data_IF_658621938386
#
_entry.id   IF_658621938386
#
_cell.length_a   1.000
_cell.length_b   1.000
_cell.length_c   1.000
_cell.angle_alpha   90.00
_cell.angle_beta   90.00
_cell.angle_gamma   90.00
#
_symmetry.space_group_name_H-M   'P 1'
#
loop_
_entity.id
_entity.type
_entity.pdbx_description
1 polymer ?
#
# COMPACT_ATOMS: atom_id res chain seq x y z
N UNK A 1 -21.43 -5.05 -19.27
CA UNK A 1 -20.29 -4.68 -18.97
C UNK A 1 -19.95 -3.32 -18.89
N UNK A 2 -19.54 -2.67 -17.57
CA UNK A 2 -18.72 -1.65 -16.73
C UNK A 2 -17.49 -1.23 -16.42
N UNK A 3 -16.93 -0.31 -16.15
CA UNK A 3 -15.74 -0.09 -15.98
C UNK A 3 -15.68 0.04 -13.87
N UNK A 4 -14.81 -0.98 -13.88
CA UNK A 4 -14.63 -0.67 -12.30
C UNK A 4 -12.79 -0.53 -12.22
N UNK A 5 -13.00 -0.09 -10.87
CA UNK A 5 -11.51 0.15 -10.35
C UNK A 5 -11.22 -0.47 -9.06
N UNK A 6 -10.04 -0.77 -9.12
CA UNK A 6 -9.84 -2.28 -8.19
C UNK A 6 -8.92 -1.71 -7.54
N UNK A 7 -8.62 -1.45 -6.08
CA UNK A 7 -7.27 -0.95 -5.53
C UNK A 7 -7.02 -2.32 -4.85
N UNK A 8 -5.33 -2.69 -4.84
CA UNK A 8 -5.02 -3.59 -4.57
C UNK A 8 -3.33 -3.14 -3.55
N UNK A 9 -3.79 -3.99 -2.60
CA UNK A 9 -1.68 -3.49 -2.08
C UNK A 9 -0.78 -4.91 -2.31
N UNK A 10 0.27 -4.76 -3.30
CA UNK A 10 1.35 -5.60 -3.82
C UNK A 10 2.65 -5.86 -2.72
N UNK A 11 3.11 -7.13 -1.95
CA UNK A 11 4.26 -6.58 -2.48
C UNK A 11 5.51 -7.35 -3.41
N UNK A 12 6.43 -6.93 -3.52
CA UNK A 12 7.33 -6.67 -4.39
C UNK A 12 8.41 -7.68 -3.38
N UNK A 13 9.37 -8.21 -4.52
CA UNK A 13 10.83 -9.14 -4.32
C UNK A 13 11.61 -8.30 -3.01
N UNK A 14 12.17 -9.80 -2.78
CA UNK A 14 13.56 -9.23 -1.81
C UNK A 14 14.24 -7.96 -1.58
N UNK A 15 14.23 -7.51 -3.14
CA UNK A 15 15.32 -6.41 -3.32
C UNK A 15 14.51 -4.83 -3.49
N UNK A 16 13.56 -4.74 -3.44
CA UNK A 16 12.41 -4.07 -3.17
C UNK A 16 11.27 -4.34 -2.36
N UNK A 17 11.77 -4.59 -1.26
CA UNK A 17 10.60 -4.94 -0.04
C UNK A 17 10.09 -3.29 0.15
N UNK A 18 9.12 -2.96 -0.65
CA UNK A 18 7.64 -1.76 -0.85
C UNK A 18 6.73 -2.51 -1.30
N UNK A 19 6.03 -2.41 0.16
CA UNK A 19 4.18 -2.53 0.22
C UNK A 19 3.73 -1.01 -1.11
N UNK A 20 3.35 -1.12 -1.73
CA UNK A 20 2.77 -0.14 -3.11
C UNK A 20 1.10 -0.19 -3.35
N UNK A 21 0.57 0.67 -2.89
CA UNK A 21 -1.01 0.80 -2.80
C UNK A 21 -0.83 1.18 -4.35
N UNK A 22 -1.89 -0.09 -5.43
CA UNK A 22 -2.21 0.21 -6.78
C UNK A 22 -3.52 0.57 -7.31
N UNK A 23 -3.52 1.17 -8.28
CA UNK A 23 -5.14 1.61 -8.80
C UNK A 23 -5.22 0.26 -9.97
N UNK A 24 -6.17 -0.76 -10.30
CA UNK A 24 -6.41 -1.28 -11.66
C UNK A 24 -7.94 -0.94 -12.41
N UNK A 25 -7.42 -0.66 -13.40
CA UNK A 25 -8.77 -0.05 -14.20
C UNK A 25 -9.10 -1.15 -14.87
N UNK A 26 -10.51 -2.36 -14.65
CA UNK A 26 -11.20 -2.91 -16.07
C UNK A 26 -11.83 -3.07 -16.23
N UNK A 27 -12.96 -3.60 -17.36
CA UNK A 27 -14.01 -3.67 -17.71
C UNK A 27 -14.74 -5.26 -17.19
N UNK A 28 -15.76 -5.18 -16.86
CA UNK A 28 -16.09 -6.34 -16.50
C UNK A 28 -17.79 -6.23 -16.10
N UNK A 29 -18.80 -7.46 -16.10
CA UNK A 29 -20.21 -7.45 -15.67
C UNK A 29 -20.86 -7.25 -14.33
N UNK A 30 -20.03 -7.41 -13.73
CA UNK A 30 -19.99 -7.70 -11.84
C UNK A 30 -18.66 -6.94 -11.03
N UNK A 31 -18.80 -7.24 -9.60
CA UNK A 31 -17.68 -7.07 -9.25
C UNK A 31 -16.45 -8.46 -8.87
N UNK A 32 -17.59 -9.26 -9.11
CA UNK A 32 -16.67 -10.89 -8.93
C UNK A 32 -15.84 -10.83 -9.82
N UNK A 33 -16.41 -10.65 -11.31
CA UNK A 33 -15.63 -10.49 -12.79
C UNK A 33 -14.47 -9.48 -12.61
N UNK A 34 -14.77 -7.91 -12.44
CA UNK A 34 -13.44 -7.22 -11.77
C UNK A 34 -12.45 -7.57 -11.49
N UNK A 35 -12.97 -8.94 -9.75
CA UNK A 35 -11.56 -8.69 -9.28
C UNK A 35 -10.54 -10.08 -9.58
N UNK A 36 -11.90 -11.24 -10.47
CA UNK A 36 -11.04 -11.95 -11.25
C UNK A 36 -9.95 -11.44 -12.27
N UNK A 37 -10.00 -10.25 -13.27
CA UNK A 37 -9.85 -9.70 -14.28
C UNK A 37 -8.24 -8.94 -13.40
N UNK A 38 -8.65 -8.11 -12.28
CA UNK A 38 -7.74 -7.54 -11.50
C UNK A 38 -6.25 -8.54 -11.39
N UNK A 39 -6.98 -9.73 -10.63
CA UNK A 39 -6.22 -11.03 -10.65
C UNK A 39 -5.33 -11.28 -11.60
N UNK A 40 -6.07 -11.58 -12.78
CA UNK A 40 -5.22 -12.17 -13.82
C UNK A 40 -4.14 -11.12 -13.87
N UNK A 41 -5.15 -9.79 -13.91
CA UNK A 41 -3.55 -8.34 -14.54
C UNK A 41 -2.37 -8.34 -13.64
N UNK A 42 -2.84 -8.90 -12.01
CA UNK A 42 -1.41 -8.54 -11.07
C UNK A 42 -0.89 -9.99 -11.22
N UNK A 43 -1.47 -11.39 -11.45
CA UNK A 43 -0.48 -12.79 -11.66
C UNK A 43 0.81 -12.03 -13.12
N UNK A 44 0.07 -11.70 -14.09
CA UNK A 44 1.17 -10.75 -15.35
C UNK A 44 2.46 -10.63 -14.89
N UNK A 45 2.74 -9.62 -13.63
CA UNK A 45 3.75 -8.78 -12.76
C UNK A 45 4.89 -10.07 -12.41
N UNK A 46 5.64 -9.53 -13.00
CA UNK A 46 7.07 -10.92 -12.71
C UNK A 46 7.74 -10.37 -11.48
N UNK A 47 7.67 -9.27 -10.80
CA UNK A 47 8.24 -8.97 -9.41
C UNK A 47 7.25 -9.33 -8.33
N UNK A 48 6.03 -9.17 -8.61
CA UNK A 48 5.20 -9.01 -7.54
C UNK A 48 5.21 -10.81 -6.29
N UNK A 49 5.65 -10.36 -5.67
CA UNK A 49 5.75 -11.99 -4.51
C UNK A 49 4.33 -12.00 -3.48
N UNK A 50 3.55 -12.15 -3.18
CA UNK A 50 2.38 -11.32 -2.94
C UNK A 50 1.42 -10.22 -3.28
N UNK A 51 -0.03 -10.38 -3.05
CA UNK A 51 -1.01 -8.97 -3.05
C UNK A 51 -2.02 -9.54 -2.49
N UNK A 52 -2.81 -8.32 -2.26
CA UNK A 52 -4.41 -8.62 -1.61
C UNK A 52 -5.22 -7.33 -1.99
N UNK A 53 -7.01 -7.70 -2.81
CA UNK A 53 -7.03 -6.88 -3.11
C UNK A 53 -8.04 -6.43 -2.36
N UNK A 54 -8.03 -5.01 -1.82
CA UNK A 54 -8.68 -4.18 -0.80
C UNK A 54 -9.98 -3.74 -1.20
N UNK A 55 -9.95 -3.24 -2.68
CA UNK A 55 -11.56 -2.71 -2.50
C UNK A 55 -11.80 -2.98 -4.41
N UNK A 56 -12.66 -3.49 -4.58
CA UNK A 56 -13.60 -3.16 -5.95
C UNK A 56 -14.63 -2.37 -5.68
N UNK A 57 -14.29 -1.16 -7.17
CA UNK A 57 -15.80 -0.81 -6.76
C UNK A 57 -16.33 0.00 -8.53
N UNK A 58 -17.17 0.60 -8.59
CA UNK A 58 -17.39 1.40 -10.12
C UNK A 58 -17.38 2.88 -9.46
N UNK A 59 -16.75 3.41 -8.62
CA UNK A 59 -16.49 5.01 -8.13
C UNK A 59 -15.29 5.12 -8.57
N UNK A 60 -15.05 6.37 -9.10
CA UNK A 60 -13.32 6.81 -9.53
C UNK A 60 -12.94 7.30 -8.16
N UNK A 61 -11.68 6.64 -7.77
CA UNK A 61 -10.86 6.94 -6.87
C UNK A 61 -9.00 7.39 -7.28
N UNK A 62 -8.55 8.28 -6.58
CA UNK A 62 -7.36 8.56 -7.02
C UNK A 62 -6.35 8.10 -5.38
N UNK A 63 -4.89 7.56 -5.91
CA UNK A 63 -4.09 7.29 -5.19
C UNK A 63 -2.84 8.51 -5.66
N UNK A 64 -2.77 9.35 -4.53
CA UNK A 64 -2.02 10.53 -4.32
C UNK A 64 -0.59 9.73 -3.68
N UNK A 65 0.61 10.36 -4.05
CA UNK A 65 1.68 10.41 -3.44
C UNK A 65 1.84 10.82 -2.14
N UNK A 66 2.61 10.42 -1.11
CA UNK A 66 2.45 11.07 -0.04
C UNK A 66 3.87 10.57 1.06
N UNK A 67 4.31 11.95 1.81
CA UNK A 67 5.70 11.41 2.66
C UNK A 67 5.15 11.44 3.91
N UNK A 68 5.59 10.03 4.40
CA UNK A 68 5.53 10.15 5.90
C UNK A 68 6.83 9.67 6.82
N UNK A 69 7.19 10.55 8.06
CA UNK A 69 7.98 10.33 8.54
C UNK A 69 7.52 9.66 9.92
N UNK A 70 8.57 8.83 10.23
CA UNK A 70 8.36 7.97 11.32
C UNK A 70 9.20 7.57 12.26
N UNK A 71 9.47 8.13 13.52
CA UNK A 71 9.96 8.03 14.24
C UNK A 71 9.88 7.09 15.44
N UNK A 72 11.27 6.19 14.92
CA UNK A 72 11.76 5.29 15.24
C UNK A 72 12.03 4.76 16.84
N UNK A 73 11.61 4.23 17.84
CA UNK A 73 12.75 3.99 19.29
C UNK A 73 12.94 2.28 18.91
N UNK A 74 14.25 2.36 19.21
CA UNK A 74 15.11 0.58 19.27
C UNK A 74 15.24 0.64 20.75
N UNK A 75 15.15 -0.75 20.74
CA UNK A 75 14.94 -1.26 22.49
C UNK A 75 16.71 -0.67 23.45
N UNK A 76 17.73 -0.26 22.09
CA UNK A 76 19.66 0.14 22.73
C UNK A 76 18.93 1.32 22.93
N UNK A 77 17.59 2.25 22.87
CA UNK A 77 17.24 3.36 23.39
C UNK A 77 17.66 4.38 22.12
N UNK A 78 18.16 3.93 20.96
CA UNK A 78 18.48 4.54 19.81
C UNK A 78 17.38 5.25 19.35
N UNK A 79 16.89 6.83 18.48
CA UNK A 79 15.64 7.12 18.38
C UNK A 79 16.12 7.32 16.69
N UNK A 80 15.98 7.09 15.83
CA UNK A 80 15.68 7.01 14.20
C UNK A 80 14.45 7.36 13.66
N UNK A 81 14.92 8.39 12.74
CA UNK A 81 13.60 8.91 11.97
C UNK A 81 13.34 8.13 10.45
N UNK A 82 12.77 7.56 9.94
CA UNK A 82 12.51 6.74 9.31
C UNK A 82 11.50 7.87 8.02
N UNK A 83 11.80 7.97 6.40
CA UNK A 83 10.87 8.65 5.88
C UNK A 83 10.43 7.64 5.04
N UNK A 84 8.98 7.83 4.76
CA UNK A 84 8.49 6.45 3.99
C UNK A 84 7.86 7.79 2.57
N UNK A 85 7.70 6.93 1.61
CA UNK A 85 7.07 7.72 0.24
C UNK A 85 6.17 6.37 -0.12
N UNK A 86 4.75 6.43 -0.34
CA UNK A 86 3.87 5.76 -0.73
C UNK A 86 2.65 6.41 -1.20
N UNK A 87 2.24 5.60 -1.71
CA UNK A 87 0.67 5.96 -2.22
C UNK A 87 -0.60 5.63 -1.24
N UNK A 88 -1.45 6.56 -1.50
CA UNK A 88 -2.88 6.62 -0.64
C UNK A 88 -4.18 7.38 -0.93
N UNK A 89 -5.41 6.82 -0.85
CA UNK A 89 -6.82 7.84 -1.23
C UNK A 89 -6.44 9.22 -0.05
N UNK A 90 -6.24 9.24 0.74
CA UNK A 90 -6.09 10.31 2.01
C UNK A 90 -4.85 10.22 2.92
N UNK A 91 -4.80 11.08 3.98
CA UNK A 91 -3.57 11.12 5.26
C UNK A 91 -3.79 10.14 5.70
N UNK A 92 -5.35 9.80 6.27
CA UNK A 92 -5.35 8.65 7.48
C UNK A 92 -5.06 7.17 7.29
N UNK A 93 -5.51 7.25 5.46
CA UNK A 93 -5.02 5.55 5.05
C UNK A 93 -3.28 5.86 4.59
N UNK A 94 -2.43 6.83 4.30
CA UNK A 94 -1.33 6.77 4.18
C UNK A 94 -0.45 6.56 6.07
N UNK A 95 -1.39 7.19 7.17
CA UNK A 95 -0.95 6.43 8.23
C UNK A 95 -1.17 5.08 8.37
N UNK A 96 -1.90 4.63 8.14
CA UNK A 96 -2.36 3.14 8.27
C UNK A 96 -1.21 2.46 7.62
N UNK A 97 -0.93 2.39 6.35
CA UNK A 97 0.18 2.13 5.54
C UNK A 97 1.44 2.31 6.11
N UNK A 98 1.73 3.44 6.27
CA UNK A 98 3.27 4.06 6.69
C UNK A 98 2.88 2.79 7.81
N UNK A 99 1.89 2.85 9.14
CA UNK A 99 2.33 1.64 10.44
C UNK A 99 2.45 0.69 10.13
N UNK A 100 1.79 -0.55 9.18
CA UNK A 100 1.99 -1.28 8.53
C UNK A 100 3.64 -1.71 7.87
N UNK A 101 4.17 -1.13 7.09
CA UNK A 101 5.53 -1.25 6.74
C UNK A 101 6.25 -1.04 7.47
N UNK A 102 5.95 -0.08 8.69
CA UNK A 102 7.23 -0.05 9.52
C UNK A 102 6.65 -1.48 10.95
N UNK A 103 5.69 -2.31 11.14
CA UNK A 103 5.39 -3.16 12.00
C UNK A 103 6.23 -4.50 12.70
N UNK A 104 7.15 -4.68 11.11
CA UNK A 104 7.91 -5.65 11.44
C UNK A 104 9.30 -5.17 11.47
N UNK A 105 9.52 -4.10 12.09
CA UNK A 105 10.85 -3.42 11.70
C UNK A 105 11.77 -4.30 13.31
N UNK A 106 12.89 -5.10 13.21
CA UNK A 106 13.29 -5.77 14.47
C UNK A 106 13.86 -4.85 15.32
N UNK A 107 13.53 -5.11 16.80
CA UNK A 107 14.60 -4.48 17.98
C UNK A 107 13.37 -3.06 17.80
N UNK A 108 12.49 -2.68 17.45
CA UNK A 108 11.76 -1.19 17.67
C UNK A 108 10.60 -1.50 18.67
N UNK A 109 10.65 -0.64 19.90
CA UNK A 109 9.64 -0.73 20.61
C UNK A 109 8.53 0.68 20.89
N UNK A 110 8.82 1.30 20.05
CA UNK A 110 7.91 2.45 19.78
C UNK A 110 8.07 2.49 18.72
N UNK A 111 6.58 3.18 17.82
CA UNK A 111 6.61 3.87 16.47
C UNK A 111 5.54 5.15 16.82
N UNK A 112 6.35 6.19 16.14
CA UNK A 112 4.84 7.63 16.18
C UNK A 112 5.18 8.09 14.68
N UNK A 113 4.04 8.20 14.01
CA UNK A 113 3.79 9.07 12.75
C UNK A 113 4.13 10.47 13.44
N UNK A 114 5.52 10.89 12.76
CA UNK A 114 5.43 12.51 13.22
C UNK A 114 5.07 13.52 12.54
N UNK A 115 5.02 13.33 10.96
CA UNK A 115 4.48 14.00 10.08
C UNK A 115 4.00 13.43 9.05
N UNK A 116 2.63 13.85 8.17
CA UNK A 116 2.27 13.40 7.13
C UNK A 116 2.13 14.54 6.01
N UNK A 117 2.70 14.81 5.00
CA UNK A 117 2.83 15.66 3.52
C UNK A 117 2.32 15.04 2.53
N UNK A 118 1.77 15.59 1.68
CA UNK A 118 1.42 15.56 -0.01
C UNK A 118 2.19 15.99 -1.15
#
# INVERSE_FOLDING_TARGET
MRKYFVKAEIEYGAENRKNVLVRIACFADNEVEAEREADKIICGWTDVEAYEILKVTTQFFYLHVFYVSVLLKYSNGDLREVKLHLRAEDEEEARKVANSMVADFKYVVSKEVTAVSK
#
